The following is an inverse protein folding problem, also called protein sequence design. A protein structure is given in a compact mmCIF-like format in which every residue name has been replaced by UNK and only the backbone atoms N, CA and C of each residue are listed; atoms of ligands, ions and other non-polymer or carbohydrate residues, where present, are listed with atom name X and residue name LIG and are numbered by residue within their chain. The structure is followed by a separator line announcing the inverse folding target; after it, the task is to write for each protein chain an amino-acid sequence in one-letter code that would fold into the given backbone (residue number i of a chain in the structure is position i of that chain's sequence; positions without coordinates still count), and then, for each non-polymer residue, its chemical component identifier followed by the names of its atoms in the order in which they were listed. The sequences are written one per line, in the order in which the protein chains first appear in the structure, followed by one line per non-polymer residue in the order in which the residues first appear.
data_IF_685413553906
#
_entry.id   IF_685413553906
#
_cell.length_a   1.000
_cell.length_b   1.000
_cell.length_c   1.000
_cell.angle_alpha   90.00
_cell.angle_beta   90.00
_cell.angle_gamma   90.00
#
_symmetry.space_group_name_H-M   'P 1'
#
loop_
_entity.id
_entity.type
_entity.pdbx_description
1 polymer ?
2 non-polymer ?
3 non-polymer ?
4 non-polymer ?
5 non-polymer ?
6 water ?
#
# COMPACT_ATOMS: atom_id res chain seq x y z
N UNK A 6 24.78 -10.43 14.44
CA UNK A 6 24.97 -11.48 13.38
C UNK A 6 23.64 -11.86 12.68
N UNK A 7 22.98 -10.85 12.15
CA UNK A 7 21.68 -10.97 11.53
C UNK A 7 21.72 -11.70 10.22
N UNK A 8 20.66 -12.45 9.96
CA UNK A 8 20.47 -13.09 8.67
C UNK A 8 20.49 -12.06 7.52
N UNK A 9 21.11 -12.44 6.39
CA UNK A 9 21.19 -11.59 5.21
C UNK A 9 20.55 -12.32 4.08
N UNK A 10 19.24 -12.05 3.81
CA UNK A 10 18.52 -12.80 2.80
C UNK A 10 18.84 -12.37 1.39
N UNK A 11 18.59 -13.26 0.45
CA UNK A 11 18.87 -13.00 -0.91
C UNK A 11 17.73 -12.41 -1.65
N UNK A 12 16.91 -11.59 -1.00
CA UNK A 12 15.79 -10.97 -1.70
C UNK A 12 16.26 -9.57 -2.11
N UNK A 13 15.34 -8.64 -2.31
CA UNK A 13 15.81 -7.29 -2.71
C UNK A 13 16.75 -6.61 -1.72
N UNK A 14 16.71 -7.00 -0.46
CA UNK A 14 17.61 -6.39 0.51
C UNK A 14 19.07 -6.70 0.18
N UNK A 15 19.28 -7.80 -0.56
CA UNK A 15 20.59 -8.17 -1.09
C UNK A 15 21.27 -7.11 -2.01
N UNK A 16 20.46 -6.22 -2.60
CA UNK A 16 20.97 -5.25 -3.54
C UNK A 16 21.12 -3.87 -2.89
N UNK A 17 20.81 -3.72 -1.60
CA UNK A 17 20.61 -2.37 -1.00
C UNK A 17 21.58 -2.11 0.09
N UNK A 18 21.97 -0.86 0.27
CA UNK A 18 22.94 -0.58 1.33
C UNK A 18 22.29 -0.37 2.70
N UNK A 19 23.08 -0.13 3.74
CA UNK A 19 22.47 -0.01 5.08
C UNK A 19 21.46 1.14 5.20
N UNK A 20 21.82 2.28 4.61
CA UNK A 20 21.00 3.46 4.65
C UNK A 20 19.70 3.20 3.92
N UNK A 21 19.78 2.55 2.76
CA UNK A 21 18.61 2.22 1.97
C UNK A 21 17.71 1.27 2.75
N UNK A 22 18.31 0.22 3.31
CA UNK A 22 17.55 -0.70 4.19
C UNK A 22 16.88 0.01 5.34
N UNK A 23 17.62 0.84 6.12
CA UNK A 23 17.05 1.62 7.24
C UNK A 23 15.85 2.50 6.76
N UNK A 24 15.99 3.18 5.62
CA UNK A 24 14.86 3.99 5.03
C UNK A 24 13.63 3.12 4.75
N UNK A 25 13.83 1.99 4.09
CA UNK A 25 12.70 1.09 3.86
C UNK A 25 12.07 0.53 5.14
N UNK A 26 12.88 0.20 6.15
CA UNK A 26 12.31 -0.29 7.41
C UNK A 26 11.42 0.78 8.03
N UNK A 27 11.86 2.03 7.93
CA UNK A 27 11.03 3.18 8.28
C UNK A 27 9.76 3.33 7.49
N UNK A 28 9.80 3.09 6.19
CA UNK A 28 8.57 3.13 5.43
C UNK A 28 7.58 2.06 5.99
N UNK A 29 8.07 0.82 6.15
CA UNK A 29 7.27 -0.27 6.67
C UNK A 29 6.69 0.02 8.03
N UNK A 30 7.51 0.51 8.95
CA UNK A 30 6.99 0.90 10.26
C UNK A 30 5.88 1.97 10.20
N UNK A 31 6.12 3.02 9.42
CA UNK A 31 5.16 4.11 9.34
C UNK A 31 3.86 3.66 8.66
N UNK A 32 4.01 2.90 7.57
CA UNK A 32 2.85 2.34 6.84
C UNK A 32 1.99 1.52 7.78
N UNK A 33 2.60 0.77 8.69
CA UNK A 33 1.86 -0.05 9.64
C UNK A 33 1.03 0.90 10.49
N UNK A 35 0.02 4.00 9.88
CA UNK A 35 -0.91 4.87 9.19
C UNK A 35 -2.02 4.12 8.46
N UNK A 36 -2.08 2.80 8.70
CA UNK A 36 -3.18 1.93 8.28
C UNK A 36 -3.04 1.33 6.88
N UNK A 37 -1.83 1.33 6.32
CA UNK A 37 -1.60 0.81 4.95
C UNK A 37 -1.16 -0.65 5.10
N UNK A 38 -1.29 -1.43 4.05
CA UNK A 38 -0.93 -2.85 4.05
C UNK A 38 -2.06 -3.69 4.67
N UNK A 39 -1.76 -4.95 4.89
CA UNK A 39 -2.78 -5.86 5.37
C UNK A 39 -2.20 -6.65 6.54
N UNK A 40 -2.90 -6.64 7.70
CA UNK A 40 -2.49 -7.42 8.88
C UNK A 40 -3.54 -8.49 9.14
N UNK A 41 -3.16 -9.73 8.87
CA UNK A 41 -4.09 -10.85 9.03
C UNK A 41 -3.51 -11.92 9.96
N UNK A 42 -4.42 -12.80 10.38
CA UNK A 42 -4.14 -13.87 11.32
C UNK A 42 -3.90 -15.08 10.48
N UNK A 43 -2.69 -15.61 10.53
CA UNK A 43 -2.32 -16.53 9.46
C UNK A 43 -2.57 -17.97 9.87
N UNK A 44 -1.52 -18.77 9.98
CA UNK A 44 -1.75 -20.13 10.45
C UNK A 44 -1.54 -20.21 11.96
N UNK A 45 -0.31 -19.93 12.41
CA UNK A 45 -0.02 -19.84 13.84
C UNK A 45 -0.03 -18.41 14.37
N UNK A 46 0.16 -17.44 13.48
CA UNK A 46 0.34 -16.05 13.93
C UNK A 46 -0.20 -14.94 13.05
N UNK A 47 0.60 -13.88 12.90
CA UNK A 47 0.23 -12.72 12.16
C UNK A 47 0.99 -12.75 10.83
N UNK A 48 0.40 -12.20 9.78
CA UNK A 48 1.17 -11.82 8.62
C UNK A 48 0.86 -10.39 8.32
N UNK A 49 1.94 -9.62 8.14
CA UNK A 49 1.82 -8.26 7.63
C UNK A 49 2.41 -8.16 6.20
N UNK A 50 1.64 -7.56 5.31
CA UNK A 50 2.14 -7.36 3.96
C UNK A 50 1.83 -5.95 3.50
N UNK A 51 2.80 -5.34 2.84
CA UNK A 51 2.55 -3.95 2.38
C UNK A 51 3.30 -3.72 1.09
N UNK A 52 2.70 -2.95 0.17
CA UNK A 52 3.33 -2.68 -1.13
C UNK A 52 3.50 -1.16 -1.27
N UNK A 53 4.58 -0.73 -1.92
CA UNK A 53 4.82 0.68 -2.12
C UNK A 53 5.93 0.87 -3.12
N UNK A 54 5.97 2.06 -3.69
CA UNK A 54 7.07 2.57 -4.49
C UNK A 54 7.94 3.39 -3.60
N UNK A 55 9.23 2.96 -3.47
CA UNK A 55 10.09 3.67 -2.58
C UNK A 55 10.48 5.04 -3.15
N UNK A 56 10.99 5.89 -2.28
CA UNK A 56 11.50 7.23 -2.69
C UNK A 56 12.50 7.15 -3.86
N UNK A 57 12.62 8.23 -4.62
CA UNK A 57 13.39 8.20 -5.89
C UNK A 57 14.78 7.51 -5.89
N UNK A 58 15.64 7.85 -4.93
CA UNK A 58 17.03 7.33 -4.83
C UNK A 58 17.05 5.80 -4.81
N UNK A 59 16.11 5.23 -4.07
CA UNK A 59 15.97 3.77 -3.93
C UNK A 59 15.24 3.17 -5.14
N UNK A 60 14.16 3.83 -5.57
CA UNK A 60 13.48 3.47 -6.80
C UNK A 60 14.44 3.30 -8.02
N UNK A 61 15.30 4.28 -8.28
CA UNK A 61 16.43 4.16 -9.24
C UNK A 61 17.16 2.81 -9.17
N UNK A 62 17.54 2.38 -7.98
CA UNK A 62 18.19 1.07 -7.74
C UNK A 62 17.27 -0.14 -7.97
N UNK A 63 16.04 -0.08 -7.45
CA UNK A 63 15.15 -1.25 -7.57
C UNK A 63 14.34 -1.30 -8.88
N UNK A 64 14.38 -0.22 -9.66
CA UNK A 64 13.71 -0.17 -10.96
C UNK A 64 14.68 0.22 -12.08
N UNK B 7 -5.34 9.41 9.75
CA UNK B 7 -4.75 8.18 9.11
C UNK B 7 -5.83 7.16 8.93
N UNK B 8 -5.75 6.41 7.82
CA UNK B 8 -6.66 5.34 7.51
C UNK B 8 -6.83 4.33 8.70
N UNK B 9 -8.05 3.86 8.88
CA UNK B 9 -8.37 2.90 9.95
C UNK B 9 -8.81 1.61 9.30
N UNK B 10 -7.85 0.72 8.91
CA UNK B 10 -8.26 -0.51 8.27
C UNK B 10 -9.03 -1.48 9.18
N UNK B 11 -9.92 -2.22 8.57
CA UNK B 11 -10.74 -3.24 9.26
C UNK B 11 -10.03 -4.56 9.35
N UNK B 12 -8.72 -4.53 9.58
CA UNK B 12 -8.00 -5.79 9.77
C UNK B 12 -7.67 -5.92 11.27
N UNK B 13 -6.67 -6.75 11.58
CA UNK B 13 -6.38 -7.00 12.97
C UNK B 13 -5.98 -5.74 13.74
N UNK B 14 -5.50 -4.69 13.06
CA UNK B 14 -5.22 -3.45 13.78
C UNK B 14 -6.47 -2.80 14.39
N UNK B 15 -7.63 -2.98 13.76
CA UNK B 15 -8.92 -2.49 14.32
C UNK B 15 -9.19 -2.94 15.79
N UNK B 16 -8.60 -4.05 16.22
CA UNK B 16 -8.85 -4.58 17.57
C UNK B 16 -7.74 -4.24 18.59
N UNK B 17 -6.74 -3.47 18.15
CA UNK B 17 -5.57 -3.18 18.96
C UNK B 17 -5.51 -1.73 19.30
N UNK B 18 -5.04 -1.44 20.53
CA UNK B 18 -4.83 -0.06 20.95
C UNK B 18 -3.50 0.46 20.40
N UNK B 19 -3.24 1.74 20.60
CA UNK B 19 -2.07 2.44 20.04
C UNK B 19 -0.77 1.83 20.47
N UNK B 20 -0.69 1.44 21.73
CA UNK B 20 0.50 0.83 22.29
C UNK B 20 0.78 -0.51 21.58
N UNK B 21 -0.29 -1.30 21.47
CA UNK B 21 -0.23 -2.60 20.80
C UNK B 21 0.11 -2.48 19.30
N UNK B 22 -0.62 -1.65 18.57
CA UNK B 22 -0.22 -1.29 17.20
C UNK B 22 1.26 -0.78 17.14
N UNK B 23 1.67 0.10 18.06
CA UNK B 23 3.08 0.55 18.07
C UNK B 23 4.13 -0.60 18.35
N UNK B 24 3.84 -1.47 19.31
CA UNK B 24 4.61 -2.73 19.49
C UNK B 24 4.73 -3.53 18.16
N UNK B 25 3.60 -3.80 17.52
CA UNK B 25 3.65 -4.48 16.20
C UNK B 25 4.39 -3.75 15.07
N UNK B 26 4.20 -2.43 14.95
CA UNK B 26 4.99 -1.62 13.99
C UNK B 26 6.49 -1.79 14.19
N UNK B 27 6.90 -1.84 15.45
CA UNK B 27 8.28 -2.02 15.83
C UNK B 27 8.81 -3.41 15.51
N UNK B 28 7.96 -4.42 15.72
CA UNK B 28 8.26 -5.81 15.37
C UNK B 28 8.59 -5.84 13.87
N UNK B 29 7.72 -5.28 13.05
CA UNK B 29 7.87 -5.31 11.58
C UNK B 29 9.17 -4.60 11.17
N UNK B 30 9.49 -3.50 11.86
CA UNK B 30 10.62 -2.65 11.45
C UNK B 30 11.91 -3.42 11.78
N UNK B 31 11.89 -4.07 12.92
CA UNK B 31 13.01 -4.84 13.37
C UNK B 31 13.22 -6.04 12.45
N UNK B 32 12.14 -6.79 12.20
CA UNK B 32 12.23 -7.93 11.28
C UNK B 32 12.81 -7.54 9.94
N UNK B 33 12.38 -6.40 9.44
CA UNK B 33 12.91 -5.97 8.17
C UNK B 33 14.42 -5.78 8.29
N UNK B 35 16.61 -7.18 10.37
CA UNK B 35 17.41 -8.37 10.75
C UNK B 35 17.19 -9.47 9.75
N UNK B 36 16.59 -9.13 8.61
CA UNK B 36 16.67 -10.12 7.51
C UNK B 36 15.49 -11.07 7.39
N UNK B 37 14.45 -10.85 8.21
CA UNK B 37 13.23 -11.67 8.18
C UNK B 37 12.19 -11.19 7.16
N UNK B 38 11.32 -12.13 6.76
CA UNK B 38 10.29 -11.85 5.78
C UNK B 38 10.84 -11.79 4.38
N UNK B 39 10.02 -11.28 3.49
CA UNK B 39 10.39 -11.26 2.09
C UNK B 39 10.14 -9.89 1.50
N UNK B 40 11.19 -9.28 0.94
CA UNK B 40 11.06 -8.01 0.20
C UNK B 40 11.28 -8.33 -1.27
N UNK B 41 10.24 -8.10 -2.06
CA UNK B 41 10.32 -8.44 -3.49
C UNK B 41 9.93 -7.20 -4.30
N UNK B 42 10.28 -7.18 -5.56
CA UNK B 42 9.90 -6.07 -6.40
C UNK B 42 9.17 -6.53 -7.64
N UNK B 43 8.19 -5.76 -8.07
CA UNK B 43 7.58 -6.00 -9.38
C UNK B 43 7.51 -4.72 -10.26
N UNK B 44 6.72 -4.79 -11.34
CA UNK B 44 6.35 -3.64 -12.13
C UNK B 44 5.89 -2.51 -11.20
N UNK B 45 4.91 -2.82 -10.34
CA UNK B 45 4.36 -1.83 -9.39
C UNK B 45 5.42 -1.11 -8.55
N UNK B 46 6.16 -1.88 -7.73
CA UNK B 46 7.17 -1.36 -6.80
C UNK B 46 7.61 -2.50 -5.87
N UNK B 47 7.66 -2.26 -4.57
CA UNK B 47 8.15 -3.26 -3.60
C UNK B 47 6.96 -3.87 -2.85
N UNK B 48 7.14 -5.06 -2.29
CA UNK B 48 6.17 -5.62 -1.38
C UNK B 48 6.99 -6.22 -0.27
N UNK B 49 6.68 -5.92 0.98
CA UNK B 49 7.34 -6.58 2.08
C UNK B 49 6.29 -7.42 2.76
N UNK B 50 6.63 -8.66 3.08
CA UNK B 50 5.71 -9.55 3.80
C UNK B 50 6.48 -10.27 4.88
N UNK B 51 5.90 -10.33 6.06
CA UNK B 51 6.57 -11.07 7.15
C UNK B 51 5.51 -11.70 8.03
N UNK B 52 5.79 -12.89 8.58
CA UNK B 52 4.87 -13.54 9.50
C UNK B 52 5.58 -13.80 10.82
N UNK B 53 4.82 -13.80 11.90
CA UNK B 53 5.38 -13.97 13.23
C UNK B 53 4.28 -14.18 14.22
N UNK B 54 4.66 -14.71 15.39
CA UNK B 54 3.75 -14.79 16.53
C UNK B 54 4.13 -13.61 17.43
N UNK B 55 3.14 -12.69 17.69
CA UNK B 55 3.47 -11.55 18.50
C UNK B 55 3.52 -11.92 20.01
N UNK B 56 3.89 -10.95 20.86
CA UNK B 56 3.90 -11.16 22.30
C UNK B 56 2.55 -11.70 22.78
N UNK B 57 2.52 -12.46 23.89
CA UNK B 57 1.27 -13.14 24.33
C UNK B 57 0.07 -12.18 24.48
N UNK B 58 0.35 -11.02 25.00
CA UNK B 58 -0.73 -10.07 25.26
C UNK B 58 -1.44 -9.81 23.93
N UNK B 59 -0.67 -9.68 22.86
CA UNK B 59 -1.28 -9.39 21.57
C UNK B 59 -1.80 -10.65 20.93
N UNK B 60 -1.04 -11.72 21.09
CA UNK B 60 -1.42 -13.03 20.53
C UNK B 60 -2.82 -13.49 21.00
N UNK B 61 -3.13 -13.26 22.28
CA UNK B 61 -4.44 -13.58 22.83
C UNK B 61 -5.56 -12.81 22.18
N UNK B 62 -5.29 -11.55 21.82
CA UNK B 62 -6.23 -10.69 21.16
C UNK B 62 -6.43 -10.98 19.65
N UNK B 63 -5.38 -11.41 18.96
CA UNK B 63 -5.44 -11.60 17.51
C UNK B 63 -5.45 -13.07 17.09
N UNK B 64 -5.17 -13.96 18.07
CA UNK B 64 -5.23 -15.43 17.86
C UNK B 64 -6.17 -16.08 18.87
N UNK C 10 -19.02 -1.92 -13.43
CA UNK C 10 -18.68 -3.32 -13.70
C UNK C 10 -19.34 -4.26 -12.74
N UNK C 11 -19.25 -5.55 -13.04
CA UNK C 11 -19.59 -6.62 -12.10
C UNK C 11 -18.39 -6.99 -11.22
N UNK C 12 -17.60 -5.99 -10.84
CA UNK C 12 -16.60 -6.17 -9.79
C UNK C 12 -17.23 -5.81 -8.44
N UNK C 13 -16.43 -5.54 -7.39
CA UNK C 13 -16.97 -5.34 -6.03
C UNK C 13 -17.89 -4.15 -5.84
N UNK C 14 -17.78 -3.16 -6.73
CA UNK C 14 -18.61 -1.94 -6.61
C UNK C 14 -20.09 -2.17 -6.94
N UNK C 15 -20.33 -3.18 -7.77
CA UNK C 15 -21.65 -3.69 -8.12
C UNK C 15 -22.50 -3.94 -6.84
N UNK C 16 -21.86 -4.53 -5.83
CA UNK C 16 -22.50 -4.95 -4.60
C UNK C 16 -22.39 -3.98 -3.42
N UNK C 17 -21.69 -2.89 -3.63
CA UNK C 17 -21.50 -1.91 -2.58
C UNK C 17 -22.50 -0.75 -2.78
N UNK C 18 -23.02 -0.21 -1.68
CA UNK C 18 -24.02 0.86 -1.74
C UNK C 18 -23.29 2.18 -1.93
N UNK C 19 -24.04 3.26 -2.09
CA UNK C 19 -23.42 4.56 -2.39
C UNK C 19 -22.48 5.13 -1.27
N UNK C 20 -22.81 4.95 0.00
CA UNK C 20 -21.95 5.45 1.06
C UNK C 20 -20.59 4.73 1.05
N UNK C 21 -20.65 3.41 0.84
CA UNK C 21 -19.50 2.54 0.80
C UNK C 21 -18.61 2.90 -0.37
N UNK C 22 -19.18 3.04 -1.55
CA UNK C 22 -18.41 3.35 -2.77
C UNK C 22 -17.78 4.74 -2.71
N UNK C 23 -18.50 5.71 -2.13
CA UNK C 23 -17.97 7.02 -1.89
C UNK C 23 -16.77 6.97 -0.93
N UNK C 24 -16.90 6.18 0.15
CA UNK C 24 -15.83 6.02 1.15
C UNK C 24 -14.57 5.52 0.47
N UNK C 25 -14.74 4.54 -0.40
CA UNK C 25 -13.61 3.93 -1.11
C UNK C 25 -13.00 4.86 -2.13
N UNK C 26 -13.84 5.67 -2.79
CA UNK C 26 -13.37 6.62 -3.78
C UNK C 26 -12.54 7.65 -3.03
N UNK C 27 -12.95 8.00 -1.80
CA UNK C 27 -12.17 8.91 -0.98
C UNK C 27 -10.84 8.30 -0.49
N UNK C 28 -10.84 6.99 -0.17
CA UNK C 28 -9.60 6.26 0.15
C UNK C 28 -8.64 6.32 -1.01
N UNK C 29 -9.14 6.07 -2.20
CA UNK C 29 -8.30 5.96 -3.35
C UNK C 29 -7.71 7.35 -3.60
N UNK C 30 -8.57 8.36 -3.50
CA UNK C 30 -8.18 9.71 -3.73
C UNK C 30 -7.09 10.14 -2.75
N UNK C 31 -7.32 9.90 -1.45
CA UNK C 31 -6.32 10.27 -0.45
C UNK C 31 -5.02 9.48 -0.62
N UNK C 32 -5.12 8.19 -0.93
CA UNK C 32 -3.89 7.36 -1.11
C UNK C 32 -3.00 7.91 -2.24
N UNK C 33 -3.66 8.36 -3.33
CA UNK C 33 -2.93 8.98 -4.43
C UNK C 33 -2.08 10.15 -3.91
N UNK C 35 -1.19 11.04 -0.74
CA UNK C 35 -0.24 10.69 0.35
C UNK C 35 0.86 9.71 -0.06
N UNK C 36 0.89 9.40 -1.35
CA UNK C 36 2.02 8.67 -1.95
C UNK C 36 1.93 7.16 -1.94
N UNK C 37 0.74 6.64 -1.71
CA UNK C 37 0.61 5.20 -1.58
C UNK C 37 0.19 4.66 -2.96
N UNK C 38 0.32 3.37 -3.17
CA UNK C 38 0.06 2.83 -4.50
C UNK C 38 1.17 3.12 -5.49
N UNK C 39 0.88 2.87 -6.77
CA UNK C 39 1.88 2.94 -7.85
C UNK C 39 1.25 3.66 -9.06
N UNK C 40 1.85 4.78 -9.51
CA UNK C 40 1.48 5.47 -10.76
C UNK C 40 2.53 5.24 -11.85
N UNK C 41 2.19 4.45 -12.86
CA UNK C 41 3.16 4.14 -13.90
C UNK C 41 2.59 4.53 -15.26
N UNK C 42 3.45 4.57 -16.27
CA UNK C 42 3.03 4.96 -17.63
C UNK C 42 3.53 4.00 -18.68
N UNK C 43 2.72 3.89 -19.73
CA UNK C 43 2.98 3.02 -20.87
C UNK C 43 2.95 3.80 -22.15
N UNK C 44 3.10 3.08 -23.26
CA UNK C 44 2.75 3.61 -24.56
C UNK C 44 1.28 4.05 -24.53
N UNK C 45 0.42 3.21 -23.90
CA UNK C 45 -0.95 3.58 -23.51
C UNK C 45 -0.99 4.97 -22.92
N UNK C 46 -1.12 5.05 -21.60
CA UNK C 46 -1.10 6.32 -20.85
C UNK C 46 -0.69 6.01 -19.43
N UNK C 47 -1.51 6.37 -18.44
CA UNK C 47 -1.20 6.11 -17.02
C UNK C 47 -1.94 4.91 -16.47
N UNK C 48 -1.35 4.27 -15.44
CA UNK C 48 -2.03 3.21 -14.63
C UNK C 48 -1.74 3.53 -13.19
N UNK C 49 -2.83 3.66 -12.44
CA UNK C 49 -2.76 3.72 -11.01
C UNK C 49 -3.34 2.44 -10.37
N UNK C 50 -2.55 1.82 -9.52
CA UNK C 50 -2.97 0.69 -8.70
C UNK C 50 -2.64 0.90 -7.21
N UNK C 51 -3.57 0.55 -6.34
CA UNK C 51 -3.33 0.64 -4.90
C UNK C 51 -4.14 -0.47 -4.27
N UNK C 52 -3.60 -1.09 -3.22
CA UNK C 52 -4.29 -2.11 -2.41
C UNK C 52 -4.41 -1.58 -0.98
N UNK C 53 -5.49 -1.96 -0.31
CA UNK C 53 -5.73 -1.55 1.05
C UNK C 53 -6.87 -2.33 1.66
N UNK C 54 -6.95 -2.28 3.01
CA UNK C 54 -8.03 -2.90 3.77
C UNK C 54 -8.93 -1.74 4.13
N UNK C 55 -10.19 -1.79 3.69
CA UNK C 55 -11.16 -0.75 3.98
C UNK C 55 -11.65 -0.84 5.47
N UNK C 56 -12.48 0.12 5.91
CA UNK C 56 -13.04 0.07 7.24
C UNK C 56 -13.70 -1.25 7.48
N UNK C 57 -13.80 -1.64 8.75
CA UNK C 57 -14.35 -2.92 9.11
C UNK C 57 -15.65 -3.25 8.37
N UNK C 58 -16.58 -2.29 8.34
CA UNK C 58 -17.94 -2.49 7.79
C UNK C 58 -17.92 -2.99 6.36
N UNK C 59 -16.97 -2.47 5.59
CA UNK C 59 -16.86 -2.82 4.18
C UNK C 59 -15.99 -4.05 4.04
N UNK C 60 -14.93 -4.14 4.85
CA UNK C 60 -14.05 -5.30 4.84
C UNK C 60 -14.87 -6.57 5.21
N UNK C 61 -15.76 -6.43 6.18
CA UNK C 61 -16.66 -7.54 6.53
C UNK C 61 -17.47 -8.02 5.34
N UNK C 62 -17.83 -7.11 4.41
CA UNK C 62 -18.65 -7.43 3.24
C UNK C 62 -17.86 -8.03 2.09
N UNK C 63 -16.67 -7.51 1.82
CA UNK C 63 -15.87 -7.98 0.68
C UNK C 63 -14.89 -9.14 1.00
N UNK C 64 -14.76 -9.49 2.29
CA UNK C 64 -13.97 -10.66 2.75
C UNK C 64 -14.83 -11.77 3.37
N UNK D 6 3.78 15.44 6.16
CA UNK D 6 4.92 14.45 6.31
C UNK D 6 4.79 13.19 5.40
N UNK D 7 4.07 13.28 4.28
CA UNK D 7 3.62 12.09 3.55
C UNK D 7 4.75 11.39 2.77
N UNK D 8 4.57 10.12 2.45
CA UNK D 8 5.54 9.41 1.61
C UNK D 8 5.61 9.99 0.20
N UNK D 9 6.80 10.03 -0.39
CA UNK D 9 7.04 10.62 -1.69
C UNK D 9 7.61 9.55 -2.59
N UNK D 10 6.73 8.78 -3.27
CA UNK D 10 7.09 7.65 -4.09
C UNK D 10 7.91 8.12 -5.29
N UNK D 11 8.86 7.31 -5.71
CA UNK D 11 9.69 7.66 -6.86
C UNK D 11 9.03 7.33 -8.17
N UNK D 12 7.69 7.20 -8.16
CA UNK D 12 6.96 6.82 -9.37
C UNK D 12 6.68 8.08 -10.21
N UNK D 13 5.68 8.08 -11.09
CA UNK D 13 5.43 9.26 -11.93
C UNK D 13 5.06 10.47 -11.11
N UNK D 14 4.46 10.25 -9.93
CA UNK D 14 4.07 11.37 -9.08
C UNK D 14 5.30 12.23 -8.71
N UNK D 15 6.49 11.62 -8.60
CA UNK D 15 7.73 12.33 -8.32
C UNK D 15 7.96 13.51 -9.26
N UNK D 16 7.52 13.31 -10.51
CA UNK D 16 7.80 14.22 -11.58
C UNK D 16 6.67 15.19 -11.82
N UNK D 17 5.67 15.22 -10.94
CA UNK D 17 4.51 16.07 -11.21
C UNK D 17 4.44 17.13 -10.15
N UNK D 18 3.84 18.29 -10.44
CA UNK D 18 3.71 19.32 -9.42
C UNK D 18 2.42 19.11 -8.61
N UNK D 19 2.22 19.87 -7.55
CA UNK D 19 1.10 19.62 -6.63
C UNK D 19 -0.26 19.63 -7.34
N UNK D 20 -0.37 20.50 -8.35
CA UNK D 20 -1.65 20.76 -9.00
C UNK D 20 -1.98 19.65 -9.99
N UNK D 21 -0.96 19.17 -10.68
CA UNK D 21 -1.06 18.02 -11.57
C UNK D 21 -1.41 16.76 -10.78
N UNK D 22 -0.80 16.58 -9.59
CA UNK D 22 -1.18 15.45 -8.75
C UNK D 22 -2.61 15.57 -8.21
N UNK D 23 -3.01 16.79 -7.81
CA UNK D 23 -4.40 17.08 -7.38
C UNK D 23 -5.40 16.67 -8.40
N UNK D 24 -5.16 17.12 -9.63
CA UNK D 24 -6.00 16.82 -10.78
C UNK D 24 -6.07 15.31 -11.03
N UNK D 25 -4.93 14.64 -11.06
CA UNK D 25 -4.95 13.20 -11.22
C UNK D 25 -5.68 12.44 -10.11
N UNK D 26 -5.58 12.89 -8.84
CA UNK D 26 -6.26 12.24 -7.76
C UNK D 26 -7.75 12.34 -8.00
N UNK D 27 -8.16 13.49 -8.53
CA UNK D 27 -9.57 13.71 -8.90
C UNK D 27 -9.95 12.84 -10.05
N UNK D 28 -9.07 12.72 -11.03
CA UNK D 28 -9.41 11.87 -12.13
C UNK D 28 -9.71 10.46 -11.60
N UNK D 29 -8.90 10.03 -10.63
CA UNK D 29 -8.98 8.66 -10.11
C UNK D 29 -10.25 8.45 -9.30
N UNK D 30 -10.57 9.42 -8.45
CA UNK D 30 -11.76 9.31 -7.61
C UNK D 30 -12.98 9.24 -8.52
N UNK D 31 -13.01 10.10 -9.54
CA UNK D 31 -14.07 10.08 -10.56
C UNK D 31 -14.21 8.73 -11.24
N UNK D 32 -13.12 8.25 -11.85
CA UNK D 32 -13.11 6.94 -12.48
C UNK D 32 -13.71 5.82 -11.56
N UNK D 33 -13.45 5.91 -10.25
CA UNK D 33 -13.90 4.89 -9.32
C UNK D 33 -15.40 4.94 -9.28
N UNK D 35 -17.57 6.25 -11.44
CA UNK D 35 -18.26 5.93 -12.70
C UNK D 35 -18.05 4.49 -13.30
N UNK D 36 -17.46 3.56 -12.55
CA UNK D 36 -17.28 2.20 -13.08
C UNK D 36 -16.02 1.90 -13.87
N UNK D 37 -15.12 2.89 -13.98
CA UNK D 37 -13.85 2.57 -14.67
C UNK D 37 -12.83 1.88 -13.75
N UNK D 38 -11.96 1.12 -14.36
CA UNK D 38 -10.94 0.36 -13.68
C UNK D 38 -11.56 -0.89 -13.07
N UNK D 39 -10.81 -1.53 -12.19
CA UNK D 39 -11.26 -2.79 -11.62
C UNK D 39 -11.00 -2.84 -10.12
N UNK D 40 -12.06 -3.00 -9.34
CA UNK D 40 -11.97 -3.15 -7.88
C UNK D 40 -12.14 -4.61 -7.58
N UNK D 41 -11.07 -5.23 -7.07
CA UNK D 41 -11.07 -6.66 -6.75
C UNK D 41 -10.69 -6.94 -5.29
N UNK D 42 -11.00 -8.17 -4.85
CA UNK D 42 -10.81 -8.62 -3.48
C UNK D 42 -9.35 -8.64 -3.10
N UNK D 43 -8.80 -9.84 -2.93
CA UNK D 43 -7.68 -9.99 -1.97
C UNK D 43 -6.33 -9.28 -2.12
N UNK D 44 -5.30 -10.02 -1.73
CA UNK D 44 -4.08 -9.45 -1.14
C UNK D 44 -4.26 -9.34 0.39
N UNK D 45 -5.44 -9.81 0.86
CA UNK D 45 -6.05 -9.37 2.10
C UNK D 45 -6.50 -7.93 1.83
N UNK D 46 -7.78 -7.73 1.54
CA UNK D 46 -8.29 -6.40 1.30
C UNK D 46 -8.69 -6.19 -0.14
N UNK D 47 -8.53 -4.96 -0.62
CA UNK D 47 -9.05 -4.51 -1.89
C UNK D 47 -7.90 -4.11 -2.77
N UNK D 48 -8.00 -4.32 -4.08
CA UNK D 48 -7.10 -3.70 -5.03
C UNK D 48 -7.95 -2.92 -6.04
N UNK D 49 -7.58 -1.68 -6.28
CA UNK D 49 -8.19 -0.86 -7.33
C UNK D 49 -7.11 -0.53 -8.34
N UNK D 50 -7.40 -0.69 -9.61
CA UNK D 50 -6.49 -0.34 -10.67
C UNK D 50 -7.25 0.30 -11.82
N UNK D 51 -6.71 1.41 -12.33
CA UNK D 51 -7.35 2.13 -13.42
C UNK D 51 -6.28 2.70 -14.36
N UNK D 52 -6.52 2.57 -15.65
CA UNK D 52 -5.64 3.09 -16.71
C UNK D 52 -6.40 4.14 -17.53
N UNK D 53 -5.68 5.17 -17.96
CA UNK D 53 -6.27 6.30 -18.70
C UNK D 53 -5.19 7.17 -19.34
N UNK D 54 -5.59 7.96 -20.35
CA UNK D 54 -4.68 8.95 -20.98
C UNK D 54 -4.95 10.31 -20.33
N UNK D 55 -3.95 10.93 -19.69
CA UNK D 55 -4.27 12.19 -19.00
C UNK D 55 -4.18 13.36 -20.01
N UNK D 56 -4.33 14.61 -19.54
CA UNK D 56 -4.22 15.78 -20.42
C UNK D 56 -2.87 15.85 -21.12
N UNK D 57 -2.83 16.62 -22.20
CA UNK D 57 -1.59 16.71 -23.00
C UNK D 57 -0.39 17.22 -22.16
N UNK D 58 -0.63 18.19 -21.27
CA UNK D 58 0.45 18.72 -20.42
C UNK D 58 1.08 17.64 -19.57
N UNK D 59 0.26 16.92 -18.80
CA UNK D 59 0.74 15.83 -17.96
C UNK D 59 1.43 14.75 -18.78
N UNK D 60 0.79 14.39 -19.90
CA UNK D 60 1.27 13.43 -20.91
C UNK D 60 2.71 13.64 -21.29
N UNK D 61 3.07 14.89 -21.57
CA UNK D 61 4.42 15.23 -21.94
C UNK D 61 5.39 15.02 -20.77
N UNK D 62 4.98 15.32 -19.55
CA UNK D 62 5.82 15.06 -18.39
C UNK D 62 6.10 13.59 -18.13
N UNK D 63 5.19 12.70 -18.55
CA UNK D 63 5.20 11.28 -18.14
C UNK D 63 5.57 10.24 -19.24
N UNK D 64 6.02 10.74 -20.39
CA UNK D 64 6.40 9.90 -21.54
C UNK D 64 7.64 10.47 -22.22
#
# INVERSE_FOLDING_TARGET
XAHHHHHHEPGDLRHDLNQQERATLSSNVQRFFXIGHGSLTADAGGLTYTVSWVPTKQIQRKVAPSAGP
XAHHHHHHEPGDLRHDLNQQERATLSSNVQRFFXIGHGSLTADAGGLTYTVSWVPTKQIQRKVAPSAGP
XAHHHHHHEPGDLRHDLNQQERATLSSNVQRFFXIGHGSLTADAGGLTYTVSWVPTKQIQRKVAPSAGP
XAHHHHHHEPGDLRHDLNQQERATLSSNVQRFFXIGHGSLTADAGGLTYTVSWVPTKQIQRKVAPSAGP
#
